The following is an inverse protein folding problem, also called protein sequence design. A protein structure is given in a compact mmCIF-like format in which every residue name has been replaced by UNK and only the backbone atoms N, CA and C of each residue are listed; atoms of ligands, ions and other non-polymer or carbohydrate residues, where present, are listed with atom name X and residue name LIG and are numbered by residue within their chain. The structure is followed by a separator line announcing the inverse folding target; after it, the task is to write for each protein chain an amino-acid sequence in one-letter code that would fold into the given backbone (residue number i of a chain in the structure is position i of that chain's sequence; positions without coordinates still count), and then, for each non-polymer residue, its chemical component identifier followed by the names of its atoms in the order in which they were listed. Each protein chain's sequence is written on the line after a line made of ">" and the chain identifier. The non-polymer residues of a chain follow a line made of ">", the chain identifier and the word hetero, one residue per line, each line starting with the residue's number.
data_IF_553348552056
#
_entry.id   IF_553348552056
#
_cell.length_a   1.000
_cell.length_b   1.000
_cell.length_c   1.000
_cell.angle_alpha   90.00
_cell.angle_beta   90.00
_cell.angle_gamma   90.00
#
_symmetry.space_group_name_H-M   'P 1'
#
loop_
_entity.id
_entity.type
_entity.pdbx_description
1 polymer ?
#
# COMPACT_ATOMS: atom_id res chain seq x y z
N UNK A 1 17.21 -16.75 -7.43
CA UNK A 1 16.74 -15.91 -6.51
C UNK A 1 15.54 -16.21 -6.14
N UNK A 2 15.16 -16.71 -5.19
CA UNK A 2 13.83 -16.65 -4.40
C UNK A 2 13.09 -15.57 -3.33
N UNK A 3 12.69 -14.15 -4.23
CA UNK A 3 12.05 -13.44 -3.48
C UNK A 3 11.17 -14.07 -2.00
N UNK A 4 11.43 -13.97 -0.64
CA UNK A 4 10.28 -14.20 0.38
C UNK A 4 9.40 -13.43 0.35
N UNK A 5 8.05 -13.79 -0.55
CA UNK A 5 7.01 -13.03 -0.78
C UNK A 5 6.04 -12.71 0.37
N UNK A 6 6.24 -13.36 1.51
CA UNK A 6 6.05 -12.85 2.55
C UNK A 6 6.50 -11.65 3.25
N UNK A 7 7.61 -11.08 3.07
CA UNK A 7 8.40 -10.37 3.88
C UNK A 7 8.73 -9.03 2.49
N UNK A 8 9.19 -9.26 1.23
CA UNK A 8 8.54 -8.45 0.60
C UNK A 8 7.41 -7.40 0.24
N UNK A 9 6.12 -8.75 0.79
CA UNK A 9 4.78 -8.12 0.52
C UNK A 9 4.33 -6.83 1.75
N UNK A 10 5.01 -7.45 3.02
CA UNK A 10 4.81 -6.63 4.44
C UNK A 10 5.26 -5.44 4.30
N UNK A 11 7.18 -5.12 3.20
CA UNK A 11 7.39 -4.73 3.81
C UNK A 11 7.16 -3.48 2.90
N UNK A 12 6.21 -3.73 1.27
CA UNK A 12 5.12 -3.11 0.27
C UNK A 12 4.00 -2.16 1.49
N UNK A 13 3.42 -3.44 2.17
CA UNK A 13 2.52 -3.10 2.80
C UNK A 13 2.81 -1.56 3.38
N UNK A 14 3.78 -2.00 4.22
CA UNK A 14 4.08 -1.18 5.80
C UNK A 14 4.21 0.32 5.10
N UNK A 15 5.09 0.53 3.97
CA UNK A 15 5.26 1.67 3.39
C UNK A 15 4.73 2.41 2.64
N UNK A 16 3.86 1.68 2.21
CA UNK A 16 1.85 2.04 1.41
C UNK A 16 1.23 2.78 2.62
N UNK A 17 1.12 1.92 3.76
CA UNK A 17 0.17 2.78 4.81
C UNK A 17 1.02 3.51 5.38
N UNK A 18 2.25 3.51 5.85
CA UNK A 18 2.64 4.72 6.27
C UNK A 18 2.67 6.46 5.21
N UNK A 19 3.04 5.67 4.36
CA UNK A 19 2.47 6.66 3.40
C UNK A 19 0.94 7.35 3.31
N UNK A 20 0.20 6.42 3.60
CA UNK A 20 -1.14 7.35 3.35
C UNK A 20 -1.35 8.36 4.81
N UNK A 21 -0.95 7.30 5.98
CA UNK A 21 -1.15 8.29 7.43
C UNK A 21 -0.66 9.22 7.24
N UNK A 22 1.16 9.31 7.10
CA UNK A 22 1.87 10.68 6.40
C UNK A 22 1.19 11.68 5.64
N UNK A 23 0.67 11.32 4.54
CA UNK A 23 0.23 12.32 3.85
C UNK A 23 -0.81 13.04 4.27
N UNK A 24 -2.04 12.22 4.52
CA UNK A 24 -3.11 12.57 5.11
C UNK A 24 -3.25 13.55 6.41
N UNK A 25 -2.02 13.31 7.33
CA UNK A 25 -1.81 13.55 8.63
C UNK A 25 -1.21 15.34 8.39
N UNK A 26 -0.19 15.11 7.22
CA UNK A 26 0.42 16.46 7.13
C UNK A 26 -0.49 17.14 6.40
N UNK A 27 -0.95 16.83 5.32
CA UNK A 27 -2.24 17.54 4.34
C UNK A 27 -3.35 18.41 5.03
N UNK A 28 -3.32 17.89 6.52
CA UNK A 28 -4.41 18.71 7.58
C UNK A 28 -3.98 19.09 8.31
N UNK A 29 -2.50 18.70 8.20
CA UNK A 29 -1.81 19.82 9.45
C UNK A 29 -1.38 21.35 8.49
N UNK A 30 -1.27 20.92 7.32
CA UNK A 30 -1.52 22.31 6.80
C UNK A 30 -2.98 23.01 6.52
N UNK A 31 -3.82 22.46 6.53
CA UNK A 31 -5.04 23.38 6.57
C UNK A 31 -5.99 22.49 5.30
N UNK A 32 -5.16 22.07 4.14
CA UNK A 32 -5.58 21.91 2.82
C UNK A 32 -6.54 20.75 2.40
N UNK A 33 -7.63 21.34 2.00
CA UNK A 33 -8.65 20.64 1.74
C UNK A 33 -8.51 19.09 0.82
N UNK A 34 -7.38 18.55 0.42
CA UNK A 34 -7.10 17.42 0.29
C UNK A 34 -7.43 17.04 -0.78
N UNK A 35 -8.02 17.47 -1.50
CA UNK A 35 -9.10 17.00 -2.66
C UNK A 35 -8.82 15.56 -3.05
N UNK A 36 -7.48 15.07 -3.38
CA UNK A 36 -7.16 13.54 -3.67
C UNK A 36 -7.48 12.90 -2.37
N UNK A 37 -7.29 12.96 -1.64
CA UNK A 37 -7.39 12.27 -0.24
C UNK A 37 -8.86 11.69 0.28
N UNK A 38 -9.89 13.46 0.17
CA UNK A 38 -11.03 12.83 0.04
C UNK A 38 -12.06 12.14 -0.78
N UNK A 39 -11.36 11.94 -2.17
CA UNK A 39 -11.64 11.18 -3.32
C UNK A 39 -11.79 9.94 -2.27
N UNK A 40 -10.55 9.75 -1.78
CA UNK A 40 -10.29 7.67 -1.13
C UNK A 40 -11.66 7.79 -0.12
N UNK A 41 -12.81 8.45 0.10
CA UNK A 41 -13.74 8.33 1.13
C UNK A 41 -14.42 7.06 0.14
N UNK A 42 -14.57 7.76 -1.18
CA UNK A 42 -15.57 6.78 -1.77
C UNK A 42 -15.11 5.49 -2.54
N UNK A 43 -13.44 5.31 -2.29
CA UNK A 43 -13.00 3.94 -3.02
C UNK A 43 -12.65 2.98 -1.41
N UNK A 44 -12.16 3.46 -0.32
CA UNK A 44 -12.20 2.77 0.84
C UNK A 44 -12.94 2.78 1.99
N UNK A 45 -14.03 1.76 2.20
CA UNK A 45 -15.15 1.97 3.04
C UNK A 45 -14.49 2.15 4.55
N UNK A 46 -14.81 3.53 5.10
CA UNK A 46 -14.43 3.84 6.54
C UNK A 46 -13.33 4.83 6.45
N UNK A 47 -13.30 5.04 5.01
CA UNK A 47 -12.14 6.29 4.93
C UNK A 47 -12.43 7.50 5.42
N UNK A 48 -12.12 8.43 6.00
CA UNK A 48 -12.57 10.04 5.67
C UNK A 48 -11.21 10.80 5.81
N UNK A 49 -11.34 11.86 5.02
CA UNK A 49 -10.25 12.90 5.66
C UNK A 49 -10.53 13.51 6.75
N UNK A 50 -9.41 12.55 7.81
CA UNK A 50 -9.38 13.14 9.30
C UNK A 50 -8.31 12.34 10.01
N UNK A 51 -8.07 13.12 10.98
CA UNK A 51 -6.43 12.49 11.62
C UNK A 51 -7.28 11.07 12.46
N UNK A 52 -8.54 10.61 12.19
CA UNK A 52 -8.66 8.92 12.40
C UNK A 52 -8.62 8.18 11.07
N UNK A 53 -9.25 8.98 10.25
CA UNK A 53 -9.39 8.35 8.98
C UNK A 53 -7.92 8.29 8.45
N UNK A 54 -6.60 8.75 8.69
CA UNK A 54 -5.39 8.47 8.28
C UNK A 54 -4.92 7.56 9.09
N UNK A 55 -5.35 6.70 10.06
CA UNK A 55 -5.46 5.67 10.72
C UNK A 55 -6.04 4.36 9.77
N UNK A 56 -7.49 4.73 9.12
CA UNK A 56 -7.85 3.48 8.49
C UNK A 56 -7.33 3.74 7.01
N UNK A 57 -6.45 4.60 6.50
CA UNK A 57 -5.81 4.92 5.36
C UNK A 57 -4.42 4.02 5.92
N UNK A 58 -4.18 3.78 6.51
CA UNK A 58 -3.21 2.94 7.09
C UNK A 58 -3.32 1.75 7.15
N UNK A 59 -3.96 1.33 7.41
CA UNK A 59 -4.51 -0.26 7.43
C UNK A 59 -5.11 -0.81 6.19
N UNK A 60 -5.82 -0.15 5.18
CA UNK A 60 -6.43 -0.13 4.09
C UNK A 60 -4.60 -0.21 3.16
N UNK A 61 -3.85 0.62 3.34
CA UNK A 61 -2.60 1.01 2.80
C UNK A 61 -1.47 -0.58 2.69
N UNK A 62 -1.98 -0.82 4.51
CA UNK A 62 -1.34 -2.40 4.46
C UNK A 62 -1.74 -3.40 4.14
N UNK A 63 -3.46 -3.56 3.69
CA UNK A 63 -3.81 -4.55 3.55
C UNK A 63 -3.53 -4.79 2.03
N UNK A 64 -3.75 -3.76 1.09
CA UNK A 64 -3.53 -3.77 -0.68
C UNK A 64 -1.99 -3.39 -0.94
N UNK A 65 -1.03 -2.68 -0.23
CA UNK A 65 0.45 -2.47 -0.29
C UNK A 65 0.74 -4.10 -0.11
N UNK A 66 0.52 -5.11 0.85
CA UNK A 66 0.77 -6.53 1.12
C UNK A 66 0.31 -7.37 0.12
N UNK A 67 -1.06 -7.43 -0.41
CA UNK A 67 -1.43 -7.98 -1.71
C UNK A 67 -1.01 -7.69 -2.71
N UNK A 68 -0.73 -6.23 -3.54
CA UNK A 68 0.06 -5.99 -3.88
C UNK A 68 1.63 -6.46 -4.76
N UNK A 69 2.42 -6.17 -2.91
CA UNK A 69 3.57 -6.84 -2.98
C UNK A 69 3.72 -8.25 -3.07
N UNK A 70 3.03 -8.73 -2.22
CA UNK A 70 2.76 -10.96 -3.19
C UNK A 70 2.58 -11.03 -4.20
N UNK A 71 2.01 -10.35 -4.77
CA UNK A 71 1.58 -10.32 -6.47
C UNK A 71 2.96 -9.76 -7.33
N UNK A 72 3.38 -9.04 -7.02
CA UNK A 72 4.71 -8.62 -7.49
C UNK A 72 5.98 -9.71 -7.39
N UNK A 73 5.94 -10.08 -6.14
CA UNK A 73 7.27 -11.28 -5.52
C UNK A 73 6.44 -12.18 -6.01
N UNK A 74 5.18 -12.71 -6.19
CA UNK A 74 5.07 -13.95 -7.30
C UNK A 74 5.32 -13.91 -9.12
N UNK A 75 4.73 -12.48 -9.27
CA UNK A 75 5.48 -12.17 -10.99
C UNK A 75 6.71 -12.57 -11.08
N UNK A 76 7.73 -12.04 -10.01
CA UNK A 76 9.09 -12.18 -10.34
C UNK A 76 9.41 -13.92 -9.92
N UNK A 77 8.70 -13.94 -9.75
CA UNK A 77 9.42 -15.61 -9.35
C UNK A 77 8.95 -16.02 -10.80
N UNK A 78 7.33 -16.27 -11.21
CA UNK A 78 6.84 -16.34 -12.21
C UNK A 78 7.85 -16.52 -13.69
N UNK A 79 8.19 -15.01 -13.65
CA UNK A 79 9.26 -14.72 -15.20
C UNK A 79 10.64 -15.07 -14.73
N UNK A 80 11.11 -15.25 -13.58
CA UNK A 80 12.33 -15.67 -13.25
C UNK A 80 12.33 -17.56 -13.86
N UNK A 81 11.80 -18.49 -13.58
CA UNK A 81 11.40 -19.33 -13.55
C UNK A 81 10.99 -19.68 -15.11
N UNK A 82 10.89 -18.16 -16.24
CA UNK A 82 10.72 -18.48 -17.67
C UNK A 82 12.12 -18.26 -18.36
N UNK A 83 12.11 -17.66 -17.98
CA UNK A 83 13.24 -16.41 -18.34
C UNK A 83 14.25 -17.50 -18.24
N UNK A 84 14.70 -18.04 -17.22
CA UNK A 84 16.23 -18.44 -16.65
C UNK A 84 16.26 -20.07 -17.33
N UNK A 85 15.16 -20.67 -17.09
CA UNK A 85 14.88 -22.25 -17.72
C UNK A 85 15.59 -23.02 -16.52
N UNK A 86 15.68 -22.66 -15.56
CA UNK A 86 16.34 -23.64 -14.46
C UNK A 86 15.82 -24.80 -15.24
N UNK A 87 17.16 -26.01 -15.42
CA UNK A 87 17.40 -27.58 -16.21
C UNK A 87 16.39 -28.20 -14.86
#
# INVERSE_FOLDING_TARGET
>A
MTLRKRAFGLSIGVVMGLSFLFLTWFLLWRNSPGEIMSKFSSVFYGYSYSWVGGIVGFIWGLVVGFVLGVLIAWFYDLFSKILYKEK
#
